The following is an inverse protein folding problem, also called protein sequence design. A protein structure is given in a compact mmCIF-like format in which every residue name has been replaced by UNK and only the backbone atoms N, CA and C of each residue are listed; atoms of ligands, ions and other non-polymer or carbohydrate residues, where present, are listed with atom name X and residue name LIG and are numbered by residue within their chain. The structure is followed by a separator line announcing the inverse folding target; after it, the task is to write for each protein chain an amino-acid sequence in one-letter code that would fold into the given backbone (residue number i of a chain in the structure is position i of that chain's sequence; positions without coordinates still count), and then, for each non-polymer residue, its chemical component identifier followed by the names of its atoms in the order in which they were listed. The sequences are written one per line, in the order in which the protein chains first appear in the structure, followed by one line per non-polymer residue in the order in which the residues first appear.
data_IF_841700970855
#
_entry.id   IF_841700970855
#
_cell.length_a   1.000
_cell.length_b   1.000
_cell.length_c   1.000
_cell.angle_alpha   90.00
_cell.angle_beta   90.00
_cell.angle_gamma   90.00
#
_symmetry.space_group_name_H-M   'P 1'
#
loop_
_entity.id
_entity.type
_entity.pdbx_description
1 polymer ?
#
# COMPACT_ATOMS: atom_id res chain seq x y z
N UNK A 1 -21.76 -14.67 -2.45
CA UNK A 1 -21.70 -15.47 -1.19
C UNK A 1 -21.55 -15.69 0.26
N UNK A 2 -22.38 -15.99 1.09
CA UNK A 2 -22.61 -15.60 2.48
C UNK A 2 -22.79 -14.32 3.26
N UNK A 3 -23.09 -13.04 2.19
CA UNK A 3 -23.89 -12.51 2.77
C UNK A 3 -25.05 -11.71 3.73
N UNK A 4 -26.18 -12.91 3.08
CA UNK A 4 -27.09 -13.20 4.19
C UNK A 4 -26.93 -13.70 5.84
N UNK A 5 -25.60 -14.12 5.49
CA UNK A 5 -25.16 -14.85 6.91
C UNK A 5 -24.81 -13.91 8.51
N UNK A 6 -24.31 -13.12 7.72
CA UNK A 6 -23.51 -12.06 8.42
C UNK A 6 -24.32 -11.00 8.44
N UNK A 7 -24.72 -10.23 9.74
CA UNK A 7 -24.93 -9.16 10.06
C UNK A 7 -24.13 -7.88 9.26
N UNK A 8 -24.63 -7.07 9.49
CA UNK A 8 -23.30 -5.89 8.80
C UNK A 8 -22.97 -5.05 10.21
N UNK A 9 -21.86 -4.70 10.24
CA UNK A 9 -21.27 -3.31 11.51
C UNK A 9 -20.61 -4.52 12.20
N UNK A 10 -19.94 -5.55 11.26
CA UNK A 10 -19.07 -6.57 12.37
C UNK A 10 -17.88 -5.63 12.01
N UNK A 11 -16.82 -5.85 13.31
CA UNK A 11 -15.47 -5.66 13.19
C UNK A 11 -14.43 -5.95 12.25
N UNK A 12 -14.89 -7.18 11.49
CA UNK A 12 -14.31 -7.36 10.82
C UNK A 12 -14.40 -8.63 9.38
N UNK A 13 -14.33 -7.89 8.17
CA UNK A 13 -15.07 -9.19 6.91
C UNK A 13 -13.68 -9.66 5.93
N UNK A 14 -13.98 -10.92 5.71
CA UNK A 14 -12.93 -11.15 5.01
C UNK A 14 -13.87 -12.08 3.51
N UNK A 15 -13.05 -11.24 2.21
CA UNK A 15 -13.84 -11.27 1.16
C UNK A 15 -12.69 -12.19 0.45
N UNK A 16 -13.38 -13.36 -0.39
CA UNK A 16 -12.71 -14.41 -0.81
C UNK A 16 -13.17 -14.33 -2.12
N UNK A 17 -11.95 -15.19 -2.91
CA UNK A 17 -12.20 -15.65 -4.40
C UNK A 17 -13.77 -16.06 -4.50
N UNK A 18 -13.67 -17.37 -3.99
CA UNK A 18 -14.47 -19.23 -4.36
C UNK A 18 -15.34 -19.02 -2.65
N UNK A 19 -16.15 -19.97 -3.09
CA UNK A 19 -17.38 -20.21 -2.11
C UNK A 19 -16.21 -20.86 -1.36
N UNK A 20 -15.81 -21.58 -1.69
CA UNK A 20 -15.39 -22.73 -1.23
C UNK A 20 -14.38 -22.13 -0.11
N UNK A 21 -13.40 -20.77 -0.79
CA UNK A 21 -12.41 -20.61 0.61
C UNK A 21 -12.65 -19.53 1.25
N UNK A 22 -14.30 -18.72 1.31
CA UNK A 22 -15.09 -18.25 2.41
C UNK A 22 -15.26 -19.05 3.37
N UNK A 23 -15.83 -20.43 3.64
CA UNK A 23 -16.08 -21.27 3.94
C UNK A 23 -14.74 -21.88 4.96
N UNK A 24 -13.75 -22.13 4.14
CA UNK A 24 -12.74 -22.51 4.48
C UNK A 24 -12.22 -21.38 5.39
N UNK A 25 -11.92 -20.21 5.15
CA UNK A 25 -11.68 -19.35 5.59
C UNK A 25 -12.01 -18.91 7.04
N UNK A 26 -13.61 -19.59 7.36
CA UNK A 26 -14.48 -19.21 8.15
C UNK A 26 -13.99 -20.06 9.12
N UNK A 27 -14.17 -21.15 9.05
CA UNK A 27 -13.67 -22.37 10.00
C UNK A 27 -12.49 -22.23 10.43
N UNK A 28 -11.19 -21.93 9.52
CA UNK A 28 -9.72 -21.50 9.80
C UNK A 28 -10.04 -20.41 10.85
N UNK A 29 -10.39 -19.36 10.79
CA UNK A 29 -10.56 -18.04 11.70
C UNK A 29 -11.27 -18.41 13.20
N UNK A 30 -11.96 -19.68 13.05
CA UNK A 30 -12.69 -20.33 14.17
C UNK A 30 -13.98 -19.62 14.33
N UNK A 31 -14.66 -19.72 13.30
CA UNK A 31 -15.90 -19.48 13.18
C UNK A 31 -16.55 -18.06 14.13
N UNK A 32 -15.58 -17.05 13.74
CA UNK A 32 -15.81 -15.86 14.53
C UNK A 32 -15.71 -14.74 13.53
N UNK A 33 -15.38 -14.70 12.36
CA UNK A 33 -15.17 -13.47 11.81
C UNK A 33 -16.29 -13.46 9.91
N UNK A 34 -16.77 -12.53 9.73
CA UNK A 34 -17.55 -13.06 8.82
C UNK A 34 -16.59 -13.37 7.16
N UNK A 35 -17.13 -14.10 6.63
CA UNK A 35 -16.24 -14.58 5.55
C UNK A 35 -17.11 -14.94 4.36
N UNK A 36 -17.63 -14.19 3.26
CA UNK A 36 -18.27 -13.91 1.82
C UNK A 36 -17.27 -14.21 0.76
N UNK A 37 -17.62 -14.66 0.09
CA UNK A 37 -17.02 -14.84 -1.50
C UNK A 37 -17.74 -13.49 -2.51
N UNK A 38 -16.84 -13.02 -3.38
CA UNK A 38 -17.21 -12.62 -5.07
C UNK A 38 -18.02 -14.04 -5.95
N UNK A 39 -19.04 -13.85 -6.55
CA UNK A 39 -19.56 -14.52 -7.72
C UNK A 39 -18.96 -15.31 -8.30
N UNK A 40 -17.97 -14.57 -9.40
CA UNK A 40 -17.52 -15.26 -10.81
C UNK A 40 -16.22 -14.92 -10.33
N UNK A 41 -15.09 -15.38 -9.88
CA UNK A 41 -14.06 -15.10 -9.90
C UNK A 41 -12.97 -13.42 -9.82
N UNK A 42 -12.01 -13.13 -10.39
CA UNK A 42 -11.16 -12.09 -9.76
C UNK A 42 -11.89 -10.76 -10.75
N UNK A 43 -12.09 -11.54 -12.11
CA UNK A 43 -12.48 -10.70 -12.95
C UNK A 43 -13.81 -9.66 -12.87
N UNK A 44 -14.77 -10.58 -11.74
CA UNK A 44 -15.82 -9.40 -11.44
C UNK A 44 -16.00 -8.98 -9.98
N UNK A 45 -14.39 -9.14 -9.11
CA UNK A 45 -14.12 -8.63 -7.97
C UNK A 45 -14.84 -7.12 -7.82
N UNK A 46 -14.35 -6.75 -8.77
CA UNK A 46 -14.66 -4.85 -8.58
C UNK A 46 -16.25 -4.61 -9.10
N UNK A 47 -16.68 -5.61 -9.67
CA UNK A 47 -18.12 -5.26 -10.27
C UNK A 47 -19.06 -5.60 -9.07
N UNK A 48 -18.25 -6.84 -8.08
CA UNK A 48 -19.40 -7.57 -7.37
C UNK A 48 -19.23 -6.64 -6.07
N UNK A 49 -17.92 -6.14 -5.80
CA UNK A 49 -17.61 -5.59 -4.28
C UNK A 49 -18.72 -4.11 -4.76
N UNK A 50 -18.47 -3.51 -5.80
CA UNK A 50 -19.47 -2.21 -5.82
C UNK A 50 -20.99 -2.39 -5.52
N UNK A 51 -21.23 -3.53 -6.10
CA UNK A 51 -22.85 -4.08 -5.78
C UNK A 51 -23.50 -4.25 -4.31
N UNK A 52 -21.89 -4.39 -3.26
CA UNK A 52 -22.07 -4.79 -1.93
C UNK A 52 -21.48 -4.13 -1.49
N UNK A 53 -21.32 -2.91 -1.83
CA UNK A 53 -20.48 -1.93 -1.32
C UNK A 53 -20.96 -1.32 0.23
N UNK A 54 -22.02 -0.64 0.16
CA UNK A 54 -22.78 -0.64 1.39
C UNK A 54 -22.81 -1.77 2.74
N UNK A 55 -23.04 -2.81 2.43
CA UNK A 55 -22.55 -3.62 3.50
C UNK A 55 -21.28 -4.04 3.73
N UNK A 56 -20.39 -4.12 3.02
CA UNK A 56 -18.84 -4.54 2.96
C UNK A 56 -18.12 -3.12 3.37
N UNK A 57 -18.61 -2.04 3.64
CA UNK A 57 -18.49 -0.82 4.06
C UNK A 57 -18.53 -0.75 5.45
N UNK A 58 -19.59 -1.63 6.01
CA UNK A 58 -20.55 -1.44 7.13
C UNK A 58 -19.85 -1.81 8.56
N UNK A 59 -18.44 -2.64 8.06
CA UNK A 59 -17.49 -3.19 8.63
C UNK A 59 -16.52 -2.32 9.15
N UNK A 60 -15.56 -2.47 10.09
CA UNK A 60 -14.50 -1.74 10.44
C UNK A 60 -13.39 -1.75 9.61
N UNK A 61 -12.91 -3.06 9.34
CA UNK A 61 -11.84 -3.49 8.57
C UNK A 61 -12.38 -4.50 7.72
N UNK A 62 -11.70 -4.54 6.23
CA UNK A 62 -11.72 -5.58 5.55
C UNK A 62 -11.09 -6.03 4.50
N UNK A 63 -10.64 -7.76 4.89
CA UNK A 63 -9.58 -8.37 5.02
C UNK A 63 -9.64 -9.43 3.08
N UNK A 64 -9.20 -8.50 2.14
CA UNK A 64 -9.23 -9.50 1.16
C UNK A 64 -8.34 -10.84 1.22
N UNK A 65 -8.56 -11.96 1.33
CA UNK A 65 -8.21 -13.17 0.74
C UNK A 65 -8.07 -13.71 -0.59
N UNK A 66 -8.20 -13.35 -1.80
CA UNK A 66 -7.72 -13.64 -2.92
C UNK A 66 -7.00 -14.65 -3.45
N UNK A 67 -6.75 -15.40 -4.68
CA UNK A 67 -5.47 -16.34 -4.92
C UNK A 67 -4.38 -15.41 -5.16
N UNK A 68 -3.66 -16.51 -5.15
CA UNK A 68 -1.77 -15.66 -4.64
C UNK A 68 -1.58 -15.90 -6.04
N UNK A 69 -2.37 -16.16 -7.32
CA UNK A 69 -2.01 -15.58 -8.68
C UNK A 69 -2.12 -14.49 -8.90
N UNK A 70 -1.49 -13.90 -10.61
CA UNK A 70 -1.39 -12.43 -11.17
C UNK A 70 -2.83 -12.07 -10.83
N UNK A 71 -4.18 -12.68 -11.10
CA UNK A 71 -5.39 -11.94 -11.04
C UNK A 71 -5.70 -11.86 -10.21
N UNK A 72 -6.01 -12.70 -8.86
CA UNK A 72 -6.18 -12.28 -7.45
C UNK A 72 -5.21 -11.40 -7.12
N UNK A 73 -4.12 -11.31 -7.39
CA UNK A 73 -3.31 -10.14 -6.71
C UNK A 73 -4.06 -8.23 -7.59
N UNK A 74 -4.39 -8.82 -8.89
CA UNK A 74 -4.79 -7.38 -9.30
C UNK A 74 -5.91 -7.23 -9.01
N UNK A 75 -6.56 -8.22 -8.89
CA UNK A 75 -8.40 -7.60 -8.64
C UNK A 75 -8.35 -7.08 -6.71
N UNK A 76 -7.47 -8.16 -6.41
CA UNK A 76 -7.38 -7.52 -4.91
C UNK A 76 -6.82 -5.74 -4.46
N UNK A 77 -5.78 -5.38 -5.27
CA UNK A 77 -5.74 -4.20 -5.41
C UNK A 77 -6.48 -2.91 -6.36
N UNK A 78 -7.60 -3.21 -7.06
CA UNK A 78 -8.49 -2.85 -7.35
C UNK A 78 -9.76 -2.66 -6.56
N UNK A 79 -10.08 -4.20 -5.89
CA UNK A 79 -11.22 -4.10 -4.71
C UNK A 79 -10.55 -2.89 -3.78
N UNK A 80 -9.31 -3.11 -3.20
CA UNK A 80 -9.11 -2.79 -1.76
C UNK A 80 -9.06 -1.00 -2.44
N UNK A 81 -9.14 -0.02 -3.32
CA UNK A 81 -9.21 1.23 -4.06
C UNK A 81 -10.66 1.49 -3.48
N UNK A 82 -11.63 0.90 -3.74
CA UNK A 82 -12.96 1.24 -3.45
C UNK A 82 -13.49 1.64 -2.31
N UNK A 83 -12.18 1.48 -1.39
CA UNK A 83 -12.97 1.75 0.09
C UNK A 83 -11.75 2.88 0.46
N UNK A 84 -12.03 3.18 1.81
CA UNK A 84 -11.29 4.96 2.34
C UNK A 84 -10.21 4.24 2.55
N UNK A 85 -9.37 5.08 2.51
CA UNK A 85 -7.88 4.33 3.09
C UNK A 85 -7.77 3.29 4.39
N UNK A 86 -6.85 3.02 4.45
CA UNK A 86 -6.82 1.88 5.74
C UNK A 86 -8.33 1.23 6.06
N UNK A 87 -8.65 1.16 4.80
CA UNK A 87 -10.28 0.39 5.48
C UNK A 87 -9.82 -1.53 5.32
N UNK A 88 -9.30 -1.68 4.15
CA UNK A 88 -8.61 -2.54 3.47
C UNK A 88 -6.88 -3.42 3.81
N UNK A 89 -7.33 -4.26 4.47
CA UNK A 89 -6.14 -5.26 4.20
C UNK A 89 -5.70 -6.40 3.07
N UNK A 90 -4.64 -6.41 2.52
CA UNK A 90 -4.65 -7.62 1.42
C UNK A 90 -3.74 -8.39 2.41
N UNK A 91 -4.21 -10.08 2.06
CA UNK A 91 -3.75 -10.79 2.59
C UNK A 91 -2.50 -11.40 1.83
N UNK A 92 -1.36 -11.96 2.54
CA UNK A 92 -0.10 -12.15 1.57
C UNK A 92 -0.10 -13.74 2.33
N UNK A 93 -0.52 -15.13 1.01
CA UNK A 93 -0.71 -16.04 1.56
C UNK A 93 0.69 -17.37 0.55
N UNK A 94 1.11 -18.13 1.56
CA UNK A 94 2.23 -18.97 1.23
C UNK A 94 1.66 -20.11 0.04
N UNK A 95 0.14 -20.49 0.33
CA UNK A 95 -0.44 -21.38 -0.29
C UNK A 95 -1.37 -20.60 -1.64
N UNK A 96 -1.88 -21.33 -2.22
CA UNK A 96 -2.83 -20.94 -3.58
C UNK A 96 -4.28 -20.26 -3.00
N UNK A 97 -4.94 -20.79 -1.70
CA UNK A 97 -6.12 -20.09 -1.07
C UNK A 97 -6.62 -20.60 0.25
N UNK A 98 -7.48 -20.43 0.71
CA UNK A 98 -7.63 -20.51 1.68
C UNK A 98 -8.49 -22.33 2.10
N UNK A 99 -8.33 -22.91 0.68
CA UNK A 99 -8.94 -24.10 0.69
C UNK A 99 -7.92 -25.08 0.99
N UNK A 100 -6.67 -24.80 0.48
CA UNK A 100 -5.18 -25.49 0.54
C UNK A 100 -5.05 -25.74 1.99
N UNK A 101 -4.86 -24.17 2.98
CA UNK A 101 -4.80 -24.20 4.11
C UNK A 101 -5.41 -25.36 4.87
N UNK A 102 -6.68 -25.70 4.47
CA UNK A 102 -7.64 -26.10 4.96
C UNK A 102 -7.50 -27.40 4.91
N UNK A 103 -7.11 -28.07 3.86
CA UNK A 103 -6.83 -29.27 3.33
C UNK A 103 -5.57 -29.89 4.13
N UNK A 104 -4.57 -29.16 4.30
CA UNK A 104 -3.28 -29.38 4.84
C UNK A 104 -3.37 -29.12 5.98
N UNK A 105 -4.76 -29.10 7.18
CA UNK A 105 -4.58 -28.12 8.22
C UNK A 105 -3.89 -27.46 9.02
N UNK A 106 -3.31 -26.23 8.34
CA UNK A 106 -2.65 -25.58 9.06
C UNK A 106 -3.04 -24.18 9.13
N UNK A 107 -3.98 -24.28 10.21
CA UNK A 107 -4.86 -23.39 10.82
C UNK A 107 -4.13 -22.57 11.32
N UNK A 108 -2.78 -22.55 12.43
CA UNK A 108 -2.32 -21.28 12.59
C UNK A 108 -1.77 -20.50 11.63
N UNK A 109 -1.13 -20.89 10.09
CA UNK A 109 -0.81 -20.76 9.38
C UNK A 109 -1.72 -19.32 9.12
N UNK A 110 -2.99 -19.83 8.38
CA UNK A 110 -3.67 -18.96 7.99
C UNK A 110 -3.80 -18.28 8.95
N UNK A 111 -4.06 -17.97 10.16
CA UNK A 111 -4.28 -16.95 10.84
C UNK A 111 -3.34 -15.95 11.33
N UNK A 112 -2.29 -16.74 11.23
CA UNK A 112 -1.24 -15.70 11.00
C UNK A 112 -1.23 -14.70 10.22
N UNK A 113 -0.86 -15.41 8.75
CA UNK A 113 -1.11 -14.51 7.70
C UNK A 113 -2.18 -13.76 7.62
N UNK A 114 -3.58 -13.83 8.22
CA UNK A 114 -4.62 -12.91 8.13
C UNK A 114 -4.73 -11.71 9.12
N UNK A 115 -3.48 -12.27 10.29
CA UNK A 115 -3.50 -11.10 11.30
C UNK A 115 -2.57 -10.12 10.65
N UNK A 116 -1.59 -10.33 10.20
CA UNK A 116 -0.73 -10.13 9.53
C UNK A 116 -0.81 -9.58 7.97
N UNK A 117 -1.69 -9.60 7.85
CA UNK A 117 -2.44 -8.51 6.19
C UNK A 117 -1.77 -7.19 6.19
N UNK A 118 -1.49 -6.91 5.38
CA UNK A 118 -0.91 -5.44 4.92
C UNK A 118 -1.80 -4.46 4.81
N UNK A 119 -2.04 -3.75 5.47
CA UNK A 119 -3.12 -2.27 4.86
C UNK A 119 -2.37 -2.11 3.70
N UNK A 120 -4.08 -1.78 2.76
CA UNK A 120 -3.87 -1.70 1.24
C UNK A 120 -3.35 0.00 1.77
N UNK A 121 -2.43 0.61 1.18
CA UNK A 121 -2.10 1.91 0.73
C UNK A 121 -1.84 1.90 -0.71
N UNK A 122 -2.49 3.29 -0.88
CA UNK A 122 -2.62 3.60 -2.95
C UNK A 122 -0.88 4.23 -3.25
N UNK A 123 -1.03 3.68 -4.45
CA UNK A 123 0.39 4.34 -4.98
C UNK A 123 0.38 5.68 -4.67
N UNK A 124 1.45 6.19 -4.27
CA UNK A 124 2.27 7.77 -3.73
C UNK A 124 2.09 7.94 -2.20
N UNK A 125 0.73 7.10 -1.29
CA UNK A 125 0.43 7.61 -0.30
C UNK A 125 1.75 6.92 0.95
N UNK A 126 2.72 7.26 1.11
CA UNK A 126 3.55 6.80 1.92
C UNK A 126 3.32 7.16 3.48
N UNK A 127 3.22 6.09 4.22
CA UNK A 127 3.24 5.80 6.14
C UNK A 127 4.06 6.75 6.35
N UNK A 128 3.98 7.89 6.95
CA UNK A 128 5.40 8.53 7.63
C UNK A 128 6.83 7.57 8.72
N UNK A 129 5.24 6.47 9.39
CA UNK A 129 6.34 5.31 9.80
C UNK A 129 7.49 4.71 9.17
N UNK A 130 6.69 4.13 7.66
CA UNK A 130 7.47 3.22 6.94
C UNK A 130 8.62 4.44 6.66
N UNK A 131 9.24 5.37 6.26
CA UNK A 131 10.02 6.27 6.06
C UNK A 131 10.69 6.81 6.92
N UNK A 132 10.74 6.41 8.60
CA UNK A 132 11.49 7.04 9.48
C UNK A 132 12.73 6.70 9.50
N UNK A 133 12.74 5.67 9.01
CA UNK A 133 13.87 4.64 9.12
C UNK A 133 14.72 5.36 7.45
N UNK A 134 14.25 5.73 6.65
CA UNK A 134 14.80 6.72 5.07
C UNK A 134 15.14 7.99 5.12
N UNK A 135 13.88 8.83 6.18
CA UNK A 135 14.09 9.81 6.45
C UNK A 135 15.62 10.45 7.37
N UNK A 136 15.97 9.68 7.77
CA UNK A 136 17.45 9.60 8.74
C UNK A 136 18.48 8.81 7.85
N UNK A 137 18.49 8.03 7.06
CA UNK A 137 19.43 7.86 6.16
C UNK A 137 20.34 9.16 5.61
N UNK A 138 21.26 9.84 5.56
CA UNK A 138 21.79 10.76 4.98
C UNK A 138 22.59 10.65 3.86
N UNK A 139 21.19 11.13 2.86
CA UNK A 139 22.11 10.60 1.43
C UNK A 139 23.65 11.57 1.09
N UNK A 140 24.35 11.62 1.15
CA UNK A 140 25.77 11.66 1.19
C UNK A 140 25.48 12.36 -0.43
N UNK A 141 25.58 13.54 0.03
CA UNK A 141 25.34 14.92 -1.73
C UNK A 141 26.93 14.97 -1.55
N UNK A 142 27.19 14.74 -2.71
CA UNK A 142 28.60 15.44 -3.10
C UNK A 142 28.34 17.21 -3.05
N UNK A 143 29.03 17.94 -2.45
CA UNK A 143 28.76 19.20 -2.03
C UNK A 143 29.90 20.09 -2.51
N UNK A 144 29.92 20.86 -3.45
CA UNK A 144 31.09 22.18 -3.74
C UNK A 144 30.71 23.49 -3.29
N UNK A 145 31.77 23.44 -2.57
CA UNK A 145 31.31 25.07 -2.19
C UNK A 145 31.54 26.23 -2.73
N UNK A 146 30.92 27.33 -2.70
CA UNK A 146 30.94 28.33 -3.52
C UNK A 146 32.32 29.15 -2.76
N UNK A 147 33.20 30.15 -3.76
CA UNK A 147 33.66 30.78 -3.26
C UNK A 147 33.89 31.80 -2.25
N UNK A 148 32.65 32.13 -1.85
CA UNK A 148 31.80 33.15 -0.95
C UNK A 148 31.65 32.41 0.65
N UNK A 149 32.23 32.70 1.76
CA UNK A 149 32.27 31.52 2.77
C UNK A 149 30.48 32.60 3.13
N UNK A 150 29.95 33.50 2.80
CA UNK A 150 28.68 34.01 3.42
C UNK A 150 27.46 33.58 2.19
N UNK A 151 27.51 32.80 1.37
CA UNK A 151 26.60 32.14 0.67
C UNK A 151 26.81 30.90 0.89
N UNK A 152 27.96 30.44 0.87
CA UNK A 152 28.16 28.89 1.71
C UNK A 152 27.15 28.62 3.18
N UNK A 153 27.64 29.95 4.19
CA UNK A 153 26.42 29.27 5.42
C UNK A 153 24.94 29.54 5.16
N UNK A 154 24.35 30.38 3.99
CA UNK A 154 22.83 29.93 3.65
C UNK A 154 22.65 29.27 2.52
N UNK A 155 23.28 29.10 1.94
CA UNK A 155 22.89 27.38 1.28
C UNK A 155 23.90 26.16 1.12
N UNK A 156 24.70 26.09 1.92
CA UNK A 156 25.51 24.68 2.23
C UNK A 156 25.68 24.38 1.04
N UNK A 157 26.58 25.29 -0.28
CA UNK A 157 27.08 24.96 -1.28
C UNK A 157 26.00 24.74 -2.41
N UNK A 158 26.85 23.90 -3.54
CA UNK A 158 25.95 23.58 -4.55
C UNK A 158 26.56 22.16 -4.54
N UNK A 159 25.16 21.67 -4.74
CA UNK A 159 24.80 19.52 -4.83
C UNK A 159 24.26 19.30 -6.22
N UNK A 160 24.95 17.93 -6.17
CA UNK A 160 25.06 17.31 -7.25
C UNK A 160 23.41 17.05 -7.45
N UNK A 161 22.97 17.65 -9.00
CA UNK A 161 21.25 17.34 -9.02
C UNK A 161 20.57 18.26 -8.89
N UNK A 162 20.89 19.49 -8.43
CA UNK A 162 20.70 21.02 -8.65
C UNK A 162 20.30 21.67 -9.65
N UNK A 163 19.56 23.04 -10.02
CA UNK A 163 19.64 23.39 -10.85
C UNK A 163 19.83 24.77 -9.97
N UNK A 164 20.99 25.43 -9.99
CA UNK A 164 20.96 26.92 -9.55
C UNK A 164 20.80 27.86 -10.53
N UNK A 165 20.02 28.82 -11.07
CA UNK A 165 19.65 29.94 -11.84
C UNK A 165 20.35 31.52 -11.18
N UNK A 166 21.96 31.68 -11.73
CA UNK A 166 21.73 33.51 -11.77
C UNK A 166 21.19 34.41 -12.48
N UNK A 167 20.06 35.17 -11.87
CA UNK A 167 20.18 36.04 -12.51
C UNK A 167 20.04 37.57 -12.27
N UNK A 168 19.97 38.82 -12.86
CA UNK A 168 20.53 40.13 -12.66
C UNK A 168 20.39 40.82 -13.90
N UNK A 169 20.30 41.99 -13.70
CA UNK A 169 20.20 43.19 -15.29
C UNK A 169 21.25 42.92 -16.08
N UNK A 170 21.66 43.20 -17.38
CA UNK A 170 22.61 43.89 -18.24
C UNK A 170 23.49 44.23 -17.61
N UNK A 171 24.86 43.78 -17.56
CA UNK A 171 26.07 44.62 -17.14
C UNK A 171 26.14 44.52 -15.65
N UNK A 172 25.47 43.43 -14.72
CA UNK A 172 25.58 43.38 -13.62
C UNK A 172 26.75 42.42 -13.30
N UNK A 173 27.64 41.83 -14.26
CA UNK A 173 28.79 41.61 -13.65
C UNK A 173 28.30 39.39 -13.76
N UNK A 174 27.19 39.32 -14.57
CA UNK A 174 26.74 37.68 -13.99
C UNK A 174 28.43 36.31 -15.02
N UNK A 175 28.84 37.13 -16.03
CA UNK A 175 29.64 36.19 -16.81
C UNK A 175 30.89 35.98 -15.28
N UNK A 176 31.32 37.42 -14.69
CA UNK A 176 32.23 37.67 -14.12
C UNK A 176 32.27 36.52 -12.56
N UNK A 177 30.85 36.12 -12.22
CA UNK A 177 30.68 35.13 -10.84
C UNK A 177 30.60 34.07 -11.78
N UNK A 178 30.16 33.54 -12.97
CA UNK A 178 30.26 32.52 -13.71
C UNK A 178 31.53 31.72 -13.85
N UNK A 179 32.15 33.04 -14.17
CA UNK A 179 33.54 32.24 -14.11
C UNK A 179 34.40 32.34 -12.94
N UNK A 180 34.29 33.03 -11.95
CA UNK A 180 34.92 32.50 -10.70
C UNK A 180 34.12 31.24 -9.61
N UNK A 181 33.07 30.72 -10.17
CA UNK A 181 32.65 29.34 -10.24
C UNK A 181 33.29 28.56 -11.08
N UNK A 182 34.14 28.10 -12.08
CA UNK A 182 34.62 27.71 -12.95
C UNK A 182 36.39 27.19 -12.56
N UNK A 183 37.00 28.06 -11.47
CA UNK A 183 37.83 28.02 -10.83
C UNK A 183 38.09 27.58 -9.85
#
# INVERSE_FOLDING_TARGET
FGQNIFAPKGKYITITEGEVDAMSAYELLGSKWACVSIKNGAQSALRDCKKAFEYLDSFDQIVISFDMDKQGREASEKVAQLFSPNKCKVMHMEHKDANEYLKMNKREQFSRAWWNAKTYTPAGIVNLKELKDTLFEEEYCETVLFPWAKLNEKTYGMRTGELITLTSGAGMGKSSIMRELMH
#
